data_IF_388102782628
#
_entry.id   IF_388102782628
#
_cell.length_a   1.000
_cell.length_b   1.000
_cell.length_c   1.000
_cell.angle_alpha   90.00
_cell.angle_beta   90.00
_cell.angle_gamma   90.00
#
_symmetry.space_group_name_H-M   'P 1'
#
loop_
_entity.id
_entity.type
_entity.pdbx_description
1 polymer ?
#
# COMPACT_ATOMS: atom_id res chain seq x y z
N UNK A 1 -54.94 22.15 34.60
CA UNK A 1 -54.09 20.80 34.71
C UNK A 1 -54.53 19.85 34.92
N UNK A 2 -54.44 18.63 33.76
CA UNK A 2 -53.39 17.76 33.38
C UNK A 2 -53.44 17.81 31.57
N UNK A 3 -52.75 17.90 30.76
CA UNK A 3 -52.69 18.12 29.44
C UNK A 3 -52.25 16.52 28.94
N UNK A 4 -53.36 15.96 27.86
CA UNK A 4 -52.66 14.91 27.09
C UNK A 4 -51.43 15.02 26.58
N UNK A 5 -50.65 14.11 26.41
CA UNK A 5 -49.43 13.58 25.23
C UNK A 5 -49.06 12.25 25.63
N UNK A 6 -49.82 11.10 24.99
CA UNK A 6 -49.37 9.82 24.52
C UNK A 6 -48.29 9.97 23.09
N UNK A 7 -47.35 9.56 23.97
CA UNK A 7 -46.09 9.44 23.37
C UNK A 7 -45.81 8.28 22.27
N UNK A 8 -46.53 8.51 21.33
CA UNK A 8 -46.22 7.48 19.88
C UNK A 8 -44.73 7.51 19.28
N UNK A 9 -43.73 7.38 19.88
CA UNK A 9 -42.74 6.18 19.29
C UNK A 9 -42.62 5.33 18.48
N UNK A 10 -42.88 5.33 17.68
CA UNK A 10 -42.89 4.18 16.68
C UNK A 10 -41.75 4.33 16.20
N UNK A 11 -40.73 3.04 17.03
CA UNK A 11 -39.58 2.25 16.34
C UNK A 11 -39.70 2.20 15.02
N UNK A 12 -38.84 2.42 14.15
CA UNK A 12 -38.51 1.92 12.31
C UNK A 12 -37.69 0.91 12.77
N UNK A 13 -38.39 -0.65 12.42
CA UNK A 13 -37.60 -1.70 12.43
C UNK A 13 -36.49 -1.54 11.38
N UNK A 14 -35.47 -1.58 11.64
CA UNK A 14 -34.47 -1.88 10.83
C UNK A 14 -34.52 -3.05 9.97
N UNK A 15 -34.46 -2.62 8.96
CA UNK A 15 -34.92 -4.46 7.68
C UNK A 15 -33.05 -4.54 7.79
N UNK A 16 -32.19 -5.65 8.73
CA UNK A 16 -31.18 -6.05 8.17
C UNK A 16 -31.89 -7.04 7.03
N UNK A 17 -31.31 -6.28 5.80
CA UNK A 17 -31.36 -6.53 4.51
C UNK A 17 -29.78 -7.41 4.24
N UNK A 18 -29.78 -9.00 4.88
CA UNK A 18 -28.57 -9.70 4.59
C UNK A 18 -28.64 -9.79 3.38
N UNK A 19 -27.63 -9.57 2.84
CA UNK A 19 -26.84 -9.56 1.57
C UNK A 19 -27.16 -11.06 1.05
N UNK A 20 -28.00 -11.48 0.50
CA UNK A 20 -28.21 -12.61 -0.22
C UNK A 20 -27.49 -12.38 -1.33
N UNK A 21 -26.47 -13.47 -1.23
CA UNK A 21 -25.61 -14.20 -2.07
C UNK A 21 -25.92 -13.69 -3.77
N UNK A 22 -24.39 -13.12 -3.52
CA UNK A 22 -23.66 -12.36 -4.95
C UNK A 22 -22.69 -13.26 -5.13
N UNK A 23 -23.45 -14.52 -6.13
CA UNK A 23 -22.32 -14.75 -6.55
C UNK A 23 -21.54 -13.91 -7.94
N UNK A 24 -21.24 -12.47 -7.96
CA UNK A 24 -21.05 -11.63 -8.58
C UNK A 24 -19.61 -12.40 -8.71
N UNK A 25 -19.18 -13.19 -10.37
CA UNK A 25 -17.90 -13.23 -10.56
C UNK A 25 -17.01 -11.78 -10.31
N UNK A 26 -16.19 -11.81 -9.16
CA UNK A 26 -15.20 -10.92 -8.43
C UNK A 26 -14.55 -10.67 -10.00
N UNK A 27 -14.60 -9.30 -11.22
CA UNK A 27 -14.23 -8.78 -11.88
C UNK A 27 -12.80 -8.92 -11.59
N UNK A 28 -11.35 -10.11 -11.94
CA UNK A 28 -9.97 -10.02 -11.47
C UNK A 28 -9.37 -9.10 -12.37
N UNK A 29 -8.82 -8.27 -11.67
CA UNK A 29 -7.44 -7.04 -12.38
C UNK A 29 -6.63 -7.70 -11.95
N UNK A 30 -5.70 -7.45 -12.84
CA UNK A 30 -4.31 -7.57 -13.27
C UNK A 30 -3.56 -6.33 -12.36
N UNK A 31 -2.34 -6.94 -11.45
CA UNK A 31 -1.66 -5.79 -10.69
C UNK A 31 -1.23 -4.39 -11.55
N UNK A 32 -1.60 -4.61 -12.68
CA UNK A 32 -1.18 -3.29 -13.55
C UNK A 32 -2.58 -2.18 -13.70
N UNK A 33 -3.67 -3.20 -13.93
CA UNK A 33 -5.16 -2.43 -13.75
C UNK A 33 -4.88 -2.12 -12.57
N UNK A 34 -5.05 -2.92 -11.50
CA UNK A 34 -5.30 -2.23 -10.43
C UNK A 34 -4.75 -1.18 -10.15
N UNK A 35 -3.36 -1.07 -10.24
CA UNK A 35 -2.71 0.42 -10.30
C UNK A 35 -3.07 1.73 -11.15
N UNK A 36 -3.11 1.22 -12.21
CA UNK A 36 -3.39 2.07 -12.94
C UNK A 36 -4.97 2.87 -12.51
N UNK A 37 -6.21 2.16 -12.04
CA UNK A 37 -7.33 2.76 -11.49
C UNK A 37 -6.82 3.41 -10.19
N UNK A 38 -6.18 2.82 -9.49
CA UNK A 38 -5.80 3.98 -7.87
C UNK A 38 -5.02 5.12 -8.29
N UNK A 39 -4.24 5.06 -9.83
CA UNK A 39 -3.61 6.08 -9.95
C UNK A 39 -4.67 7.16 -10.81
N UNK A 40 -5.17 6.67 -11.44
CA UNK A 40 -5.99 7.39 -11.77
C UNK A 40 -7.02 8.63 -10.90
N UNK A 41 -7.72 7.89 -10.26
CA UNK A 41 -8.14 8.38 -8.84
C UNK A 41 -7.50 9.41 -7.81
N UNK A 42 -6.01 8.86 -8.01
CA UNK A 42 -5.21 10.08 -7.05
C UNK A 42 -4.63 10.95 -8.07
N UNK A 43 -4.86 11.02 -8.99
CA UNK A 43 -4.63 12.11 -10.25
C UNK A 43 -5.86 13.18 -10.09
N UNK A 44 -7.31 12.54 -9.76
CA UNK A 44 -8.44 13.25 -9.98
C UNK A 44 -8.96 13.58 -8.24
N UNK A 45 -7.99 13.30 -7.42
CA UNK A 45 -7.93 13.82 -5.63
C UNK A 45 -6.96 15.11 -5.78
N UNK A 46 -6.49 15.25 -6.79
CA UNK A 46 -5.26 16.55 -7.36
C UNK A 46 -4.20 16.34 -6.21
N UNK A 47 -3.54 15.33 -5.57
CA UNK A 47 -2.47 15.14 -5.10
C UNK A 47 -1.30 15.68 -5.31
N UNK A 48 -0.09 16.49 -4.92
CA UNK A 48 1.01 17.11 -5.18
C UNK A 48 1.51 15.95 -6.29
N UNK A 49 2.11 16.49 -7.36
CA UNK A 49 2.81 15.59 -8.09
C UNK A 49 4.24 14.79 -8.32
N UNK A 50 4.69 15.08 -6.65
CA UNK A 50 6.18 14.42 -6.19
C UNK A 50 5.03 13.36 -5.66
N UNK A 51 4.17 13.03 -4.75
CA UNK A 51 3.63 11.83 -4.26
C UNK A 51 2.93 10.61 -5.50
N UNK A 52 2.21 11.73 -6.56
CA UNK A 52 2.06 10.99 -7.73
C UNK A 52 3.25 9.98 -8.86
N UNK A 53 4.53 10.55 -8.52
CA UNK A 53 5.94 10.11 -9.06
C UNK A 53 6.24 8.82 -8.39
N UNK A 54 6.37 9.19 -6.88
CA UNK A 54 6.43 8.21 -6.30
C UNK A 54 5.98 7.13 -6.11
N UNK A 55 4.53 7.14 -6.00
CA UNK A 55 3.51 5.75 -6.17
C UNK A 55 3.72 5.24 -7.72
N UNK A 56 3.99 6.13 -8.84
CA UNK A 56 4.56 5.33 -10.18
C UNK A 56 6.17 4.29 -9.74
N UNK A 57 6.61 5.16 -9.25
CA UNK A 57 8.05 4.63 -8.99
C UNK A 57 7.94 3.45 -8.00
N UNK A 58 7.25 3.24 -6.92
CA UNK A 58 7.06 1.99 -5.99
C UNK A 58 6.66 1.40 -6.77
N UNK A 59 5.87 1.59 -6.99
CA UNK A 59 4.61 0.24 -7.96
C UNK A 59 5.54 0.15 -9.23
N UNK A 60 6.29 0.57 -9.57
CA UNK A 60 7.33 -0.35 -10.30
C UNK A 60 8.63 -1.18 -10.02
N UNK A 61 8.89 -0.50 -9.11
CA UNK A 61 9.92 -1.44 -8.45
C UNK A 61 9.07 -2.85 -7.45
N UNK A 62 7.61 -2.91 -7.02
CA UNK A 62 7.27 -3.55 -6.67
C UNK A 62 6.96 -4.77 -7.94
N UNK A 63 6.49 -4.24 -9.24
CA UNK A 63 6.06 -5.19 -10.34
C UNK A 63 7.35 -6.05 -10.99
N UNK A 64 8.38 -4.92 -11.06
CA UNK A 64 9.64 -5.40 -11.44
C UNK A 64 9.90 -7.06 -10.54
N UNK A 65 9.84 -6.63 -9.43
CA UNK A 65 9.97 -7.84 -8.12
C UNK A 65 9.16 -8.82 -8.38
N UNK A 66 7.95 -8.68 -8.55
CA UNK A 66 7.23 -9.50 -8.78
C UNK A 66 7.42 -10.41 -9.90
N UNK A 67 7.92 -10.30 -11.20
CA UNK A 67 7.85 -10.40 -12.35
C UNK A 67 9.25 -11.56 -11.95
N UNK A 68 10.27 -11.15 -11.63
CA UNK A 68 11.34 -11.95 -11.08
C UNK A 68 11.16 -12.68 -10.33
N UNK A 69 10.44 -12.86 -9.01
CA UNK A 69 10.23 -13.74 -7.76
C UNK A 69 8.96 -14.20 -7.67
N UNK A 70 7.84 -14.22 -8.59
CA UNK A 70 6.57 -14.59 -8.61
C UNK A 70 6.29 -14.80 -9.78
N UNK A 71 6.34 -14.84 -10.71
CA UNK A 71 5.75 -14.55 -12.10
C UNK A 71 4.42 -14.96 -12.23
N UNK A 72 3.72 -16.49 -11.29
CA UNK A 72 2.95 -16.75 -11.28
C UNK A 72 1.51 -15.99 -10.70
N UNK A 73 1.92 -14.96 -9.75
CA UNK A 73 0.72 -13.74 -9.51
C UNK A 73 0.31 -12.71 -10.43
N UNK A 74 -0.49 -13.18 -11.43
CA UNK A 74 -0.94 -12.32 -12.18
C UNK A 74 -2.12 -10.99 -11.67
N UNK A 75 -2.64 -11.59 -10.93
CA UNK A 75 -3.93 -10.27 -9.79
C UNK A 75 -3.63 -10.04 -9.02
N UNK A 76 -3.94 -9.13 -8.75
CA UNK A 76 -4.01 -8.05 -7.54
C UNK A 76 -4.58 -8.77 -6.54
N UNK A 77 -5.57 -9.76 -6.20
CA UNK A 77 -6.08 -10.39 -5.69
C UNK A 77 -5.58 -11.46 -5.08
N UNK A 78 -4.55 -12.17 -6.04
CA UNK A 78 -3.35 -13.25 -5.64
C UNK A 78 -2.54 -12.55 -4.56
N UNK A 79 -1.80 -11.55 -4.28
CA UNK A 79 -1.48 -10.89 -2.79
C UNK A 79 -1.68 -11.03 -1.88
N UNK A 80 -1.02 -12.27 -0.86
CA UNK A 80 -1.10 -12.44 0.45
C UNK A 80 -0.10 -11.12 1.31
N UNK A 81 -0.71 -11.20 2.87
CA UNK A 81 0.12 -10.08 3.14
C UNK A 81 1.80 -11.06 3.50
N UNK A 82 1.98 -12.36 3.13
CA UNK A 82 3.02 -13.35 3.43
C UNK A 82 4.14 -12.66 2.21
N UNK A 83 3.57 -12.48 0.86
CA UNK A 83 4.22 -12.13 -0.26
C UNK A 83 4.56 -10.68 0.12
N UNK A 84 3.99 -9.67 0.46
CA UNK A 84 4.12 -8.47 1.14
C UNK A 84 5.40 -8.19 1.36
N UNK A 85 5.36 -9.31 3.20
CA UNK A 85 7.01 -9.62 3.65
C UNK A 85 7.72 -9.78 2.69
N UNK A 86 7.51 -10.55 1.99
CA UNK A 86 8.55 -10.84 1.42
C UNK A 86 9.66 -10.12 0.97
N UNK A 87 8.61 -8.91 -0.38
CA UNK A 87 9.28 -7.71 -0.75
C UNK A 87 9.71 -6.72 0.11
N UNK A 88 9.24 -6.71 1.51
CA UNK A 88 9.81 -5.83 2.23
C UNK A 88 11.02 -6.46 2.74
N UNK A 89 11.30 -7.97 3.02
CA UNK A 89 12.24 -8.22 3.57
C UNK A 89 13.50 -8.51 2.54
N UNK A 90 13.50 -8.46 0.97
CA UNK A 90 14.10 -8.45 -0.23
C UNK A 90 14.56 -6.61 -0.06
N UNK A 91 13.84 -5.62 0.06
CA UNK A 91 14.02 -4.45 0.16
C UNK A 91 14.69 -4.17 1.29
N UNK A 92 14.60 -4.58 2.32
CA UNK A 92 15.79 -4.66 3.54
C UNK A 92 16.99 -5.35 3.26
N UNK A 93 17.37 -6.11 2.81
CA UNK A 93 18.61 -6.98 2.97
C UNK A 93 19.18 -7.46 1.55
N UNK A 94 18.14 -7.77 0.68
CA UNK A 94 18.64 -8.11 -0.48
C UNK A 94 19.07 -7.57 -1.62
N UNK A 95 17.90 -6.41 -1.79
CA UNK A 95 17.95 -5.38 -2.44
C UNK A 95 20.04 -4.70 -3.24
N UNK A 96 19.99 -4.82 -4.20
CA UNK A 96 21.17 -4.45 -4.69
C UNK A 96 21.12 -2.58 -4.61
N UNK A 97 22.17 -2.75 -4.28
CA UNK A 97 22.37 -1.54 -4.11
C UNK A 97 23.40 -0.56 -5.45
N UNK A 98 23.18 0.40 -6.48
CA UNK A 98 24.13 1.17 -7.40
C UNK A 98 24.54 0.13 -8.28
N UNK A 99 23.55 -1.18 -8.71
CA UNK A 99 23.97 -2.11 -9.59
C UNK A 99 23.71 -0.97 -11.11
N UNK A 100 24.67 -1.08 -11.91
CA UNK A 100 25.09 -0.49 -13.20
C UNK A 100 25.71 1.26 -13.02
N UNK A 101 25.86 1.65 -11.65
CA UNK A 101 26.21 3.13 -11.48
C UNK A 101 27.83 2.70 -12.32
N UNK A 102 28.45 3.71 -13.07
CA UNK A 102 29.75 4.07 -13.41
C UNK A 102 30.86 4.71 -12.27
N UNK A 103 30.08 5.18 -10.71
CA UNK A 103 31.03 5.45 -9.51
C UNK A 103 31.16 4.44 -9.14
N UNK A 104 30.68 3.16 -9.00
CA UNK A 104 30.73 1.88 -8.12
C UNK A 104 32.15 1.88 -8.03
N UNK A 105 32.62 1.90 -5.94
CA UNK A 105 33.40 1.36 -5.36
C UNK A 105 34.12 0.17 -5.78
N UNK A 106 35.15 0.07 -6.17
CA UNK A 106 36.15 -0.96 -6.26
C UNK A 106 36.10 -2.07 -5.02
N UNK A 107 35.43 -1.63 -3.94
CA UNK A 107 35.97 -2.36 -2.82
C UNK A 107 35.11 -3.69 -2.50
N UNK A 108 35.00 -4.25 -3.55
CA UNK A 108 34.24 -5.90 -4.30
C UNK A 108 32.82 -6.38 -2.93
N UNK A 109 32.41 -5.28 -2.04
CA UNK A 109 30.65 -5.61 -1.25
C UNK A 109 30.03 -5.10 -1.76
N UNK A 110 28.79 -5.35 -2.60
CA UNK A 110 28.04 -4.64 -3.32
C UNK A 110 27.01 -4.77 -1.93
N UNK A 111 26.51 -3.21 -1.43
CA UNK A 111 26.03 -2.58 -1.05
C UNK A 111 24.31 -3.74 -0.96
N UNK A 112 23.95 -4.16 0.57
CA UNK A 112 22.10 -4.29 0.14
C UNK A 112 20.97 -3.91 0.86
N UNK A 113 20.32 -3.93 0.56
CA UNK A 113 19.18 -3.66 1.52
C UNK A 113 19.47 -2.12 1.25
N UNK A 114 17.66 -1.08 1.33
CA UNK A 114 17.81 0.09 1.74
C UNK A 114 17.70 0.55 3.33
N UNK A 115 17.93 1.72 3.64
CA UNK A 115 17.57 2.16 5.04
C UNK A 115 16.64 1.43 5.64
N UNK A 116 16.11 1.52 6.78
CA UNK A 116 14.84 1.41 7.03
C UNK A 116 13.79 2.56 7.09
N UNK A 117 14.09 3.89 6.85
CA UNK A 117 13.44 4.82 6.87
C UNK A 117 12.54 5.13 4.77
N UNK A 118 13.86 4.15 4.36
CA UNK A 118 12.97 4.19 2.81
C UNK A 118 12.27 3.10 2.86
N UNK A 119 12.55 2.18 3.62
CA UNK A 119 11.70 1.15 3.14
C UNK A 119 10.23 1.11 3.78
N UNK A 120 10.53 2.07 4.85
CA UNK A 120 9.10 2.83 5.19
C UNK A 120 8.48 3.69 4.75
N UNK A 121 8.66 4.10 3.64
CA UNK A 121 8.37 4.81 2.48
C UNK A 121 7.72 4.35 1.73
N UNK A 122 8.10 3.31 0.80
CA UNK A 122 7.70 2.25 0.61
C UNK A 122 6.61 1.11 0.93
N UNK A 123 6.83 1.19 2.45
CA UNK A 123 5.43 0.55 3.66
C UNK A 123 4.29 1.25 2.89
N UNK A 124 4.51 2.88 3.24
CA UNK A 124 3.48 3.63 2.99
C UNK A 124 2.33 3.50 1.68
N UNK A 125 3.23 3.59 0.96
CA UNK A 125 2.81 3.93 -0.68
C UNK A 125 1.99 2.44 -0.62
N UNK A 126 2.32 1.33 -0.45
CA UNK A 126 1.90 -0.03 -0.33
C UNK A 126 0.61 0.11 0.44
N UNK A 127 0.60 0.27 1.70
CA UNK A 127 -0.85 0.92 2.13
C UNK A 127 -1.70 1.52 1.70
N UNK A 128 -1.19 2.84 1.52
CA UNK A 128 -2.20 3.61 0.72
C UNK A 128 -3.16 2.75 -0.63
N UNK A 129 -2.19 2.08 -1.31
CA UNK A 129 -2.66 1.42 -2.54
C UNK A 129 -3.79 0.33 -2.15
N UNK A 130 -3.19 -0.64 -1.81
CA UNK A 130 -4.18 -2.11 -0.95
C UNK A 130 -5.45 -1.62 0.06
N UNK A 131 -5.42 0.05 0.96
CA UNK A 131 -6.47 0.57 1.23
C UNK A 131 -7.55 0.71 0.29
N UNK A 132 -6.95 1.71 -0.73
CA UNK A 132 -7.84 2.22 -1.94
C UNK A 132 -8.77 1.08 -2.34
N UNK A 133 -7.73 0.13 -2.62
CA UNK A 133 -8.58 -1.10 -3.66
C UNK A 133 -9.31 -2.06 -2.86
N UNK A 134 -9.30 -2.16 -1.38
CA UNK A 134 -10.23 -2.38 -0.49
C UNK A 134 -11.41 -1.73 -0.40
N UNK A 135 -10.77 -0.22 -0.41
CA UNK A 135 -12.01 0.38 0.13
C UNK A 135 -13.43 0.35 -1.28
N UNK A 136 -12.74 0.33 -2.73
CA UNK A 136 -13.77 0.37 -3.68
C UNK A 136 -13.98 -1.21 -3.98
N UNK A 137 -13.62 -2.35 -3.34
CA UNK A 137 -14.24 -3.40 -3.59
C UNK A 137 -13.14 -4.02 -4.33
N UNK A 138 -12.01 -3.33 -5.25
CA UNK A 138 -11.08 -4.31 -6.20
C UNK A 138 -10.64 -5.46 -5.29
N UNK A 139 -10.43 -5.37 -4.14
CA UNK A 139 -9.78 -6.75 -3.98
C UNK A 139 -11.29 -6.96 -2.28
N UNK A 140 -11.01 -8.15 -1.55
CA UNK A 140 -11.83 -8.68 -0.46
C UNK A 140 -10.77 -8.71 0.54
N UNK A 141 -9.74 -8.14 0.52
CA UNK A 141 -8.77 -8.62 1.88
C UNK A 141 -7.60 -7.61 1.89
N UNK A 142 -7.23 -6.40 2.19
CA UNK A 142 -6.10 -5.90 2.50
C UNK A 142 -4.51 -6.41 2.74
N UNK A 143 -4.14 -7.18 2.19
CA UNK A 143 -2.72 -7.71 2.53
C UNK A 143 -1.58 -6.41 3.23
N UNK A 144 -1.94 -5.38 2.99
CA UNK A 144 -1.08 -4.67 3.94
C UNK A 144 -1.50 -4.13 5.61
N UNK A 145 -2.68 -4.18 5.44
CA UNK A 145 -3.47 -4.26 7.10
C UNK A 145 -2.85 -4.66 7.90
N UNK A 146 -2.05 -5.19 8.48
CA UNK A 146 -1.33 -5.51 9.55
C UNK A 146 0.28 -5.83 9.46
N UNK A 147 0.89 -4.63 8.56
CA UNK A 147 2.00 -4.55 8.18
C UNK A 147 2.68 -3.68 8.84
N UNK A 148 3.50 -3.74 9.73
CA UNK A 148 4.04 -2.80 11.01
C UNK A 148 5.52 -1.63 10.01
N UNK A 149 5.66 -0.67 10.30
CA UNK A 149 7.02 -0.19 9.91
C UNK A 149 8.11 -0.35 10.53
N UNK A 150 9.11 -0.82 9.85
CA UNK A 150 10.60 -0.87 10.85
C UNK A 150 10.92 0.11 11.57
N UNK A 151 11.48 -0.16 12.73
CA UNK A 151 11.75 0.98 13.50
C UNK A 151 13.40 1.65 13.10
N UNK A 152 13.08 2.75 12.69
CA UNK A 152 14.18 3.95 12.92
C UNK A 152 14.52 4.46 14.18
N UNK A 153 15.70 4.46 14.32
CA UNK A 153 16.41 5.19 15.05
C UNK A 153 16.48 6.80 14.84
N UNK A 154 15.94 7.19 15.84
CA UNK A 154 15.63 9.03 15.99
C UNK A 154 16.69 9.61 15.57
N UNK A 155 17.11 10.25 14.57
CA UNK A 155 18.00 11.19 14.15
C UNK A 155 17.88 12.43 14.49
N UNK A 156 18.36 13.07 16.14
CA UNK A 156 18.83 14.25 16.61
C UNK A 156 19.28 15.02 15.44
N UNK A 157 19.04 16.00 14.36
CA UNK A 157 19.46 16.66 13.68
C UNK A 157 19.83 18.08 14.99
N UNK A 158 21.70 18.06 15.18
CA UNK A 158 22.12 19.24 15.72
C UNK A 158 21.54 20.47 15.52
N UNK A 159 21.24 21.44 16.53
CA UNK A 159 20.35 22.28 15.83
C UNK A 159 21.67 23.30 15.09
N UNK A 160 21.28 24.01 14.31
CA UNK A 160 22.96 24.73 13.71
C UNK A 160 23.20 26.16 14.59
N UNK A 161 24.25 25.89 15.38
CA UNK A 161 24.65 26.62 16.15
C UNK A 161 25.29 27.95 15.08
N UNK A 162 24.89 29.15 15.39
CA UNK A 162 25.34 30.35 14.68
C UNK A 162 27.05 30.39 14.90
N UNK A 163 27.85 30.37 14.05
CA UNK A 163 29.27 30.79 14.61
C UNK A 163 29.57 32.12 13.88
#
# INVERSE_FOLDING_TARGET
MDSSTSDKRVGKKRIDKRNTALNETVQKYTLQQAFQTFYQAKCAERLRQLTLRDYRKHFQYLFEWFLEQHSEITCVSDITPEVIREYIYFLSYEKPLYEGHPYRSDDGKARRGLAPGAVNVRINTLKAMFRWLHQKGLISINPTQNLSRQRVEEYRIGAFTDE
#
